data_IF_031250698671
#
_entry.id   IF_031250698671
#
_cell.length_a   1.000
_cell.length_b   1.000
_cell.length_c   1.000
_cell.angle_alpha   90.00
_cell.angle_beta   90.00
_cell.angle_gamma   90.00
#
_symmetry.space_group_name_H-M   'P 1'
#
loop_
_entity.id
_entity.type
_entity.pdbx_description
1 polymer ?
#
# COMPACT_ATOMS: atom_id res chain seq x y z
N UNK A 1 -24.55 -1.29 21.94
CA UNK A 1 -26.53 -1.20 21.22
C UNK A 1 -26.79 0.05 20.75
N UNK A 2 -26.99 0.91 22.02
CA UNK A 2 -27.35 2.53 21.83
C UNK A 2 -26.44 3.14 20.91
N UNK A 3 -24.84 3.20 20.85
CA UNK A 3 -24.36 4.02 20.13
C UNK A 3 -23.92 3.77 18.69
N UNK A 4 -24.43 2.38 18.00
CA UNK A 4 -24.16 2.57 16.34
C UNK A 4 -25.88 2.38 15.81
N UNK A 5 -26.83 2.67 16.58
CA UNK A 5 -28.01 3.46 16.04
C UNK A 5 -28.30 4.47 16.00
N UNK A 6 -27.43 5.21 17.03
CA UNK A 6 -27.36 6.99 16.71
C UNK A 6 -26.90 7.35 15.65
N UNK A 7 -25.33 6.49 15.81
CA UNK A 7 -24.36 6.64 14.33
C UNK A 7 -24.86 6.32 13.12
N UNK A 8 -25.37 5.35 12.93
CA UNK A 8 -26.31 4.76 11.78
C UNK A 8 -27.44 5.71 11.31
N UNK A 9 -28.16 6.80 12.34
CA UNK A 9 -29.64 7.02 12.02
C UNK A 9 -28.83 8.87 11.83
N UNK A 10 -27.49 9.23 12.33
CA UNK A 10 -27.08 10.43 11.40
C UNK A 10 -25.89 10.21 10.32
N UNK A 11 -25.38 9.13 9.61
CA UNK A 11 -25.15 8.74 8.83
C UNK A 11 -26.27 9.02 7.48
N UNK A 12 -27.71 8.00 8.05
CA UNK A 12 -28.63 8.50 7.14
C UNK A 12 -29.11 9.75 6.59
N UNK A 13 -29.42 10.61 7.98
CA UNK A 13 -29.51 12.05 7.48
C UNK A 13 -28.60 12.63 6.86
N UNK A 14 -27.61 12.55 6.83
CA UNK A 14 -26.46 13.34 6.13
C UNK A 14 -26.51 12.84 4.52
N UNK A 15 -26.71 11.60 4.20
CA UNK A 15 -26.97 10.88 2.71
C UNK A 15 -28.41 11.31 2.24
N UNK A 16 -29.30 11.41 3.12
CA UNK A 16 -30.65 11.90 2.70
C UNK A 16 -30.49 13.42 2.34
N UNK A 17 -29.84 14.19 3.00
CA UNK A 17 -29.12 15.59 2.51
C UNK A 17 -28.40 15.85 1.76
N UNK A 18 -27.30 14.92 1.72
CA UNK A 18 -26.45 14.70 0.67
C UNK A 18 -27.32 14.35 -0.95
N UNK A 19 -28.43 13.62 -0.90
CA UNK A 19 -29.22 13.22 -1.91
C UNK A 19 -29.53 14.37 -2.81
N UNK A 20 -30.23 14.93 -1.94
CA UNK A 20 -31.42 16.14 -2.40
C UNK A 20 -31.02 17.25 -2.72
N UNK A 21 -29.45 17.81 -2.19
CA UNK A 21 -28.25 18.36 -2.94
C UNK A 21 -27.96 17.91 -4.26
N UNK A 22 -27.76 17.05 -4.15
CA UNK A 22 -27.48 16.43 -5.35
C UNK A 22 -28.51 16.32 -6.77
N UNK A 23 -29.77 15.99 -6.22
CA UNK A 23 -31.25 16.40 -7.05
C UNK A 23 -31.31 17.48 -7.97
N UNK A 24 -31.15 18.69 -6.68
CA UNK A 24 -31.53 19.79 -7.00
C UNK A 24 -30.48 20.42 -7.90
N UNK A 25 -29.02 20.23 -7.97
CA UNK A 25 -27.82 20.55 -8.81
C UNK A 25 -27.80 19.94 -10.05
N UNK A 26 -28.60 18.72 -10.16
CA UNK A 26 -28.79 18.04 -11.12
C UNK A 26 -29.90 18.26 -12.20
N UNK A 27 -31.02 19.28 -11.50
CA UNK A 27 -32.55 19.79 -12.34
C UNK A 27 -31.79 21.03 -13.35
N UNK A 28 -30.80 21.77 -12.45
CA UNK A 28 -30.13 23.21 -12.80
C UNK A 28 -29.42 22.88 -13.56
N UNK A 29 -28.85 21.64 -13.54
CA UNK A 29 -27.35 21.78 -14.75
C UNK A 29 -28.07 20.99 -16.20
N UNK A 30 -29.77 20.08 -16.48
CA UNK A 30 -30.04 19.96 -17.47
C UNK A 30 -30.78 21.06 -17.87
N UNK A 31 -31.16 22.51 -17.41
CA UNK A 31 -31.32 23.58 -18.03
C UNK A 31 -29.93 24.34 -18.39
N UNK A 32 -29.08 24.05 -18.48
CA UNK A 32 -27.81 24.72 -19.35
C UNK A 32 -27.18 23.62 -19.74
N UNK A 33 -27.51 23.40 -20.83
CA UNK A 33 -26.66 22.43 -22.00
C UNK A 33 -25.55 22.95 -22.74
N UNK A 34 -24.32 23.85 -22.14
CA UNK A 34 -23.70 24.32 -22.98
C UNK A 34 -21.99 24.11 -21.72
N UNK A 35 -21.43 23.06 -21.79
CA UNK A 35 -19.92 22.93 -21.44
C UNK A 35 -19.79 23.18 -19.94
N UNK A 36 -20.44 23.69 -19.07
CA UNK A 36 -20.21 24.46 -17.65
C UNK A 36 -21.01 22.82 -16.90
N UNK A 37 -19.57 21.97 -16.55
CA UNK A 37 -19.85 20.96 -16.14
C UNK A 37 -20.92 21.01 -14.34
N UNK A 38 -21.59 20.24 -13.58
CA UNK A 38 -22.78 20.36 -12.22
C UNK A 38 -21.80 20.98 -11.19
N UNK A 39 -20.58 21.52 -11.28
CA UNK A 39 -19.34 22.04 -10.33
C UNK A 39 -18.89 22.89 -10.99
N UNK A 40 -19.36 24.08 -10.09
CA UNK A 40 -17.83 25.42 -9.89
C UNK A 40 -16.69 25.08 -9.89
N UNK A 41 -15.75 25.85 -10.79
CA UNK A 41 -14.45 25.78 -10.92
C UNK A 41 -13.96 25.28 -9.72
N UNK A 42 -13.91 26.12 -8.56
CA UNK A 42 -13.41 26.14 -7.23
C UNK A 42 -13.76 24.76 -6.13
N UNK A 43 -15.36 24.52 -6.25
CA UNK A 43 -15.31 22.70 -5.96
C UNK A 43 -14.61 21.74 -6.99
N UNK A 44 -14.67 21.93 -8.18
CA UNK A 44 -14.04 20.76 -8.92
C UNK A 44 -12.47 21.06 -8.06
N UNK A 45 -11.63 21.93 -7.75
CA UNK A 45 -10.46 22.04 -7.42
C UNK A 45 -10.41 21.56 -6.49
N UNK A 46 -11.44 21.48 -5.24
CA UNK A 46 -10.96 21.39 -3.86
C UNK A 46 -11.36 19.62 -3.86
N UNK A 47 -12.43 19.12 -4.78
CA UNK A 47 -12.65 17.37 -5.09
C UNK A 47 -11.13 17.04 -5.52
N UNK A 48 -10.55 17.87 -6.50
CA UNK A 48 -9.14 17.20 -6.61
C UNK A 48 -8.19 16.82 -5.60
N UNK A 49 -8.44 18.01 -4.82
CA UNK A 49 -6.88 17.76 -3.85
C UNK A 49 -7.47 16.83 -2.81
N UNK A 50 -8.54 16.64 -2.57
CA UNK A 50 -9.20 15.37 -1.25
C UNK A 50 -9.03 14.56 -1.95
N UNK A 51 -9.21 13.89 -3.49
CA UNK A 51 -8.79 12.58 -4.07
C UNK A 51 -7.14 12.34 -4.20
N UNK A 52 -6.73 13.47 -4.15
CA UNK A 52 -5.26 13.17 -4.11
C UNK A 52 -4.68 12.95 -3.21
N UNK A 53 -5.35 13.98 -1.83
CA UNK A 53 -5.28 13.81 -0.51
C UNK A 53 -5.03 11.62 -0.07
N UNK A 54 -6.88 11.45 -0.06
CA UNK A 54 -6.96 10.38 0.16
C UNK A 54 -6.31 8.97 -0.62
N UNK A 55 -5.75 9.48 -1.81
CA UNK A 55 -4.71 8.38 -2.79
C UNK A 55 -3.46 8.43 -2.25
N UNK A 56 -2.76 9.97 -1.74
CA UNK A 56 -1.53 9.48 -0.89
C UNK A 56 -1.46 8.68 0.51
N UNK A 57 -2.85 9.08 1.11
CA UNK A 57 -3.03 8.32 2.21
C UNK A 57 -2.75 6.56 2.31
N UNK A 58 -3.91 6.25 1.65
CA UNK A 58 -4.37 5.03 1.05
C UNK A 58 -2.80 4.27 0.49
N UNK A 59 -1.71 5.50 -0.32
CA UNK A 59 -0.53 4.32 -0.48
C UNK A 59 0.27 4.54 0.42
N UNK A 60 0.43 5.51 1.82
CA UNK A 60 0.84 5.71 2.71
C UNK A 60 0.71 3.95 3.87
N UNK A 61 -0.69 4.21 3.89
CA UNK A 61 -0.93 2.92 4.47
C UNK A 61 -0.56 1.18 4.00
N UNK A 62 -0.58 1.15 2.53
CA UNK A 62 -0.54 0.46 2.08
C UNK A 62 1.22 0.28 2.59
N UNK A 63 2.00 1.18 2.18
CA UNK A 63 3.53 1.01 2.69
C UNK A 63 3.72 0.51 3.57
N UNK A 64 3.65 1.21 5.21
CA UNK A 64 3.03 0.50 6.53
C UNK A 64 2.93 -0.81 6.21
N UNK A 65 1.94 -0.98 6.00
CA UNK A 65 1.32 -2.80 5.76
C UNK A 65 2.63 -3.51 4.99
N UNK A 66 3.28 -2.77 3.71
CA UNK A 66 4.21 -3.93 3.27
C UNK A 66 5.64 -4.03 4.23
N UNK A 67 5.71 -2.70 4.89
CA UNK A 67 6.45 -3.07 5.64
C UNK A 67 6.43 -3.81 7.06
N UNK A 68 5.41 -3.75 7.30
CA UNK A 68 5.03 -4.54 8.75
C UNK A 68 5.09 -5.93 8.66
N UNK A 69 4.58 -6.48 7.08
CA UNK A 69 4.48 -7.97 6.29
C UNK A 69 6.04 -8.23 6.28
N UNK A 70 7.39 -7.41 5.53
CA UNK A 70 8.19 -7.51 5.31
C UNK A 70 9.07 -8.21 6.64
N UNK A 71 8.78 -7.28 7.70
CA UNK A 71 9.52 -7.21 9.11
C UNK A 71 8.67 -8.82 9.50
N UNK A 72 7.96 -8.76 9.52
CA UNK A 72 7.33 -10.69 9.49
C UNK A 72 8.03 -11.61 8.99
N UNK A 73 8.00 -11.43 7.50
CA UNK A 73 8.83 -12.44 7.06
C UNK A 73 9.95 -12.23 6.99
N UNK A 74 10.88 -11.56 7.53
CA UNK A 74 12.54 -11.26 7.98
C UNK A 74 12.28 -12.55 9.30
N UNK A 75 11.64 -12.06 10.56
CA UNK A 75 11.80 -12.67 11.37
C UNK A 75 11.08 -13.96 11.16
N UNK A 76 9.96 -14.90 10.72
CA UNK A 76 10.08 -15.85 10.10
C UNK A 76 11.03 -16.53 9.56
N UNK A 77 12.10 -15.78 8.67
CA UNK A 77 12.57 -16.86 7.71
C UNK A 77 14.27 -16.84 8.41
N UNK A 78 14.73 -15.58 9.42
CA UNK A 78 15.66 -15.75 10.06
C UNK A 78 15.62 -16.63 11.55
N UNK A 79 14.71 -16.70 11.64
CA UNK A 79 13.94 -17.44 13.16
C UNK A 79 14.99 -17.37 14.01
N UNK A 80 14.90 -18.60 15.47
CA UNK A 80 16.21 -17.73 16.64
C UNK A 80 17.42 -18.10 16.03
N UNK A 81 18.18 -17.88 16.63
CA UNK A 81 19.90 -17.84 16.58
C UNK A 81 19.44 -18.77 17.47
N UNK A 82 21.01 -19.90 16.85
CA UNK A 82 21.70 -20.95 16.92
C UNK A 82 22.11 -20.96 18.89
N UNK A 83 22.30 -21.84 19.12
CA UNK A 83 22.75 -21.93 20.93
C UNK A 83 24.13 -21.97 20.41
N UNK A 84 25.51 -21.50 20.55
CA UNK A 84 26.28 -21.45 20.35
C UNK A 84 27.37 -21.53 22.06
N UNK A 85 26.35 -21.34 23.31
CA UNK A 85 26.90 -20.97 24.47
C UNK A 85 26.71 -22.44 25.09
N UNK A 86 26.22 -23.25 24.70
CA UNK A 86 26.32 -24.67 25.50
C UNK A 86 26.86 -25.86 24.30
N UNK A 87 27.29 -24.95 22.87
CA UNK A 87 27.34 -25.92 22.48
C UNK A 87 29.24 -26.60 22.38
N UNK A 88 29.41 -27.43 21.99
CA UNK A 88 30.61 -28.53 22.14
C UNK A 88 31.16 -28.14 21.16
N UNK A 89 32.70 -27.95 20.72
CA UNK A 89 33.41 -27.68 19.43
C UNK A 89 32.80 -28.59 18.03
N UNK A 90 32.78 -29.70 18.43
CA UNK A 90 31.96 -30.37 16.43
C UNK A 90 30.24 -29.41 16.46
N UNK A 91 29.59 -29.43 17.88
CA UNK A 91 28.79 -28.36 17.38
C UNK A 91 29.21 -27.52 16.69
N UNK A 92 29.77 -26.37 17.47
CA UNK A 92 29.93 -25.10 16.87
C UNK A 92 30.29 -24.98 15.15
N UNK A 93 31.76 -26.36 15.00
CA UNK A 93 32.14 -26.14 13.34
C UNK A 93 31.14 -26.43 12.83
N UNK A 94 30.01 -27.39 13.02
CA UNK A 94 28.41 -27.67 12.44
C UNK A 94 27.93 -26.30 12.07
N UNK A 95 27.61 -25.33 12.90
CA UNK A 95 26.87 -24.20 13.06
C UNK A 95 27.79 -23.39 12.39
N UNK A 96 28.65 -23.48 12.50
CA UNK A 96 29.38 -22.49 11.20
C UNK A 96 29.38 -23.10 9.53
N UNK A 97 29.35 -24.42 9.25
CA UNK A 97 29.06 -24.88 8.40
C UNK A 97 28.17 -24.29 7.38
N UNK A 98 26.77 -24.74 8.58
CA UNK A 98 25.49 -24.73 8.01
C UNK A 98 25.25 -23.12 7.35
N UNK A 99 25.98 -21.94 8.55
CA UNK A 99 25.28 -21.04 8.17
C UNK A 99 26.35 -20.11 7.56
N UNK A 100 27.13 -21.00 6.34
CA UNK A 100 28.28 -20.20 5.25
C UNK A 100 27.32 -21.16 4.18
N UNK A 101 27.22 -22.30 3.92
CA UNK A 101 26.44 -22.74 3.15
C UNK A 101 25.23 -21.84 3.00
N UNK A 102 24.16 -21.88 4.05
CA UNK A 102 22.99 -21.02 4.00
C UNK A 102 23.35 -19.47 3.15
N UNK A 103 24.32 -18.80 3.78
CA UNK A 103 24.96 -17.23 2.84
C UNK A 103 25.19 -17.82 1.75
N UNK A 104 26.12 -18.39 1.55
CA UNK A 104 26.55 -18.96 -0.54
C UNK A 104 25.07 -19.04 -1.24
N UNK A 105 24.09 -19.57 -0.67
CA UNK A 105 22.74 -19.76 -1.30
C UNK A 105 22.00 -18.69 -1.42
N UNK A 106 21.56 -17.96 -0.09
CA UNK A 106 20.91 -16.53 -0.05
C UNK A 106 21.60 -15.68 -1.18
N UNK A 107 23.12 -15.64 -1.12
CA UNK A 107 23.52 -14.54 -2.22
C UNK A 107 23.44 -14.46 -3.62
N UNK A 108 23.68 -16.89 -3.95
CA UNK A 108 22.98 -16.79 -5.13
C UNK A 108 21.57 -16.51 -5.68
N UNK A 109 20.66 -16.78 -4.88
CA UNK A 109 19.43 -16.22 -5.05
C UNK A 109 18.96 -14.69 -5.50
N UNK A 110 19.83 -13.87 -4.38
CA UNK A 110 20.05 -12.57 -4.09
C UNK A 110 20.32 -11.75 -5.52
N UNK A 111 21.27 -12.58 -6.02
CA UNK A 111 22.21 -12.13 -7.66
C UNK A 111 21.02 -12.43 -8.81
N UNK A 112 20.42 -13.35 -8.35
CA UNK A 112 19.08 -14.18 -9.70
C UNK A 112 18.29 -12.75 -9.45
N UNK A 113 17.84 -12.71 -8.44
CA UNK A 113 16.66 -11.43 -8.26
C UNK A 113 17.06 -9.95 -8.77
N UNK A 114 18.37 -9.44 -8.53
CA UNK A 114 19.19 -8.29 -8.71
C UNK A 114 19.24 -8.47 -10.22
N UNK A 115 19.25 -9.59 -10.75
CA UNK A 115 19.98 -9.44 -12.49
C UNK A 115 18.53 -9.33 -13.20
N UNK A 116 17.57 -9.61 -12.27
CA UNK A 116 15.80 -9.77 -13.07
C UNK A 116 15.76 -8.46 -13.02
N UNK A 117 15.77 -7.93 -11.68
CA UNK A 117 15.34 -6.50 -11.55
C UNK A 117 15.67 -5.42 -12.27
N UNK A 118 17.12 -5.23 -12.67
CA UNK A 118 18.09 -4.67 -13.53
C UNK A 118 17.38 -4.66 -14.86
N UNK A 119 16.87 -6.17 -15.61
CA UNK A 119 16.38 -6.28 -16.45
C UNK A 119 15.24 -5.49 -16.89
N UNK A 120 14.46 -5.77 -15.90
CA UNK A 120 13.45 -4.95 -15.85
C UNK A 120 13.17 -3.47 -15.79
N UNK A 121 14.03 -3.31 -14.88
CA UNK A 121 14.55 -0.99 -15.43
C UNK A 121 14.57 -0.91 -16.48
N UNK A 122 15.54 -1.37 -17.41
CA UNK A 122 16.06 -1.17 -18.54
C UNK A 122 14.42 -1.07 -19.54
N UNK A 123 13.91 -2.37 -19.59
CA UNK A 123 12.51 -2.87 -20.13
C UNK A 123 11.84 -1.57 -20.07
N UNK A 124 11.21 -0.76 -18.78
CA UNK A 124 10.60 -0.01 -18.51
C UNK A 124 11.63 1.40 -18.86
N UNK A 125 12.16 1.56 -18.84
CA UNK A 125 13.20 2.82 -18.66
C UNK A 125 12.99 3.07 -20.64
N UNK A 126 12.88 1.83 -21.37
CA UNK A 126 12.98 1.75 -22.85
C UNK A 126 11.14 2.02 -23.21
N UNK A 127 10.28 1.43 -22.33
CA UNK A 127 8.81 1.99 -22.59
C UNK A 127 8.92 3.09 -22.08
N UNK A 128 9.45 3.97 -21.61
CA UNK A 128 9.29 5.22 -21.29
C UNK A 128 9.73 6.24 -22.43
N UNK A 129 10.54 6.13 -22.70
CA UNK A 129 11.32 7.03 -24.13
C UNK A 129 10.86 6.35 -25.26
N UNK A 130 9.50 5.58 -25.25
CA UNK A 130 8.62 5.97 -26.77
C UNK A 130 8.00 6.61 -26.87
#
# INVERSE_FOLDING_TARGET
MADDEAKKAKQAEIERKRAEVRKRMEEASKAKKAKKGFMTPERKKKLRLLLRKKAAEELKKEQERKAAERRRIIEERCGKPKNIEEANEDQARKVLRDYHQRINSLEEEKYDLEYVVKRKDMEVHKAQNI
#
